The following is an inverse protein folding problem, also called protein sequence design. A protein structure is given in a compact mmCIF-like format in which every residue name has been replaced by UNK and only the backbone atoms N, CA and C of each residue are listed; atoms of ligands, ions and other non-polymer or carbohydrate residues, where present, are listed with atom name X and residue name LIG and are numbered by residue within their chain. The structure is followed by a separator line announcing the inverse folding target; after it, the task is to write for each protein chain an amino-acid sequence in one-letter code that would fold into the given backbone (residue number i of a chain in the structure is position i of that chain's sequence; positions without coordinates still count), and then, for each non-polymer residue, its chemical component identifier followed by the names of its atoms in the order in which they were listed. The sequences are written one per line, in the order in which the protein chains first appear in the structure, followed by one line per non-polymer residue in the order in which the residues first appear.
data_IF_245649878455
#
_entry.id   IF_245649878455
#
_cell.length_a   1.000
_cell.length_b   1.000
_cell.length_c   1.000
_cell.angle_alpha   90.00
_cell.angle_beta   90.00
_cell.angle_gamma   90.00
#
_symmetry.space_group_name_H-M   'P 1'
#
loop_
_entity.id
_entity.type
_entity.pdbx_description
1 polymer ?
#
# COMPACT_ATOMS: atom_id res chain seq x y z
N UNK A 1 -4.97 -13.82 -13.95
CA UNK A 1 -6.39 -13.51 -14.10
C UNK A 1 -7.00 -12.23 -14.32
N UNK A 2 -8.35 -12.60 -14.26
CA UNK A 2 -8.99 -11.08 -15.09
C UNK A 2 -9.31 -10.87 -13.92
N UNK A 3 -9.56 -9.02 -13.48
CA UNK A 3 -10.09 -8.60 -12.24
C UNK A 3 -11.75 -9.02 -12.34
N UNK A 4 -12.06 -9.22 -10.98
CA UNK A 4 -13.69 -9.00 -11.06
C UNK A 4 -14.41 -8.66 -11.52
N UNK A 5 -15.08 -8.67 -12.53
CA UNK A 5 -16.18 -7.64 -13.00
C UNK A 5 -16.21 -6.76 -12.05
N UNK A 6 -16.42 -5.04 -11.93
CA UNK A 6 -16.61 -4.36 -11.31
C UNK A 6 -15.70 -3.66 -10.54
N UNK A 7 -14.60 -4.25 -10.32
CA UNK A 7 -13.17 -3.61 -9.77
C UNK A 7 -13.05 -3.58 -8.30
N UNK A 8 -13.84 -4.36 -7.68
CA UNK A 8 -14.07 -4.23 -6.42
C UNK A 8 -12.50 -4.01 -5.53
N UNK A 9 -12.17 -2.91 -4.90
CA UNK A 9 -10.99 -2.66 -4.04
C UNK A 9 -11.37 -3.61 -2.58
N UNK A 10 -10.21 -4.57 -2.02
CA UNK A 10 -9.72 -5.56 -1.23
C UNK A 10 -9.73 -6.70 -1.35
N UNK A 11 -10.27 -7.90 -0.64
CA UNK A 11 -9.59 -9.14 -0.44
C UNK A 11 -10.41 -10.33 -1.39
N UNK A 12 -9.98 -10.84 -1.71
CA UNK A 12 -10.49 -12.13 -2.41
C UNK A 12 -11.29 -12.37 -1.48
N UNK A 13 -13.26 -12.48 -1.76
CA UNK A 13 -13.96 -13.36 -1.24
C UNK A 13 -15.15 -11.42 -0.75
N UNK A 14 -14.64 -10.50 -0.41
CA UNK A 14 -15.05 -9.48 0.28
C UNK A 14 -14.56 -9.06 2.04
N UNK A 15 -14.92 -8.25 2.17
CA UNK A 15 -14.19 -7.37 3.39
C UNK A 15 -13.63 -6.37 3.49
N UNK A 16 -12.80 -5.89 4.60
CA UNK A 16 -12.16 -4.84 4.71
C UNK A 16 -11.23 -4.97 3.82
N UNK A 17 -10.04 -4.42 3.45
CA UNK A 17 -8.96 -4.30 2.96
C UNK A 17 -8.05 -5.10 3.60
N UNK A 18 -7.35 -5.51 2.91
CA UNK A 18 -5.57 -6.55 3.69
C UNK A 18 -4.79 -6.55 3.58
N UNK A 19 -4.08 -5.52 4.02
CA UNK A 19 -2.64 -5.23 3.11
C UNK A 19 -1.13 -4.65 4.61
N UNK A 20 -0.40 -4.77 4.55
CA UNK A 20 1.06 -4.36 5.52
C UNK A 20 1.50 -3.07 5.10
N UNK A 21 0.24 -2.74 4.57
CA UNK A 21 0.71 -0.87 4.38
C UNK A 21 -0.05 -0.33 5.93
N UNK A 22 -0.99 -1.47 6.53
CA UNK A 22 -2.48 -0.85 7.65
C UNK A 22 -1.15 -1.54 8.67
N UNK A 23 -0.05 -2.03 8.84
CA UNK A 23 0.72 -1.49 10.32
C UNK A 23 0.57 -3.05 10.50
N UNK A 24 0.17 -3.30 12.22
CA UNK A 24 0.38 -4.79 12.70
C UNK A 24 -0.47 -5.82 12.24
N UNK A 25 -1.65 -5.11 11.95
CA UNK A 25 -3.10 -6.67 11.94
C UNK A 25 -3.36 -6.39 10.46
N UNK A 26 -2.56 -5.69 9.40
CA UNK A 26 -2.81 -5.72 8.05
C UNK A 26 -4.06 -5.61 7.72
N UNK A 27 -5.25 -5.07 8.52
CA UNK A 27 -6.15 -4.75 8.52
C UNK A 27 -6.48 -3.24 8.49
N UNK A 28 -7.11 -2.79 7.23
CA UNK A 28 -7.63 -1.59 6.95
C UNK A 28 -9.18 -1.51 7.99
N UNK A 29 -9.19 -0.61 9.08
CA UNK A 29 -10.57 -0.53 9.85
C UNK A 29 -12.30 -0.36 8.68
N UNK A 30 -11.46 -0.15 7.79
CA UNK A 30 -12.90 -0.17 7.16
C UNK A 30 -12.95 -0.07 5.12
N UNK A 31 -14.01 -0.66 4.89
CA UNK A 31 -14.09 -1.22 3.36
C UNK A 31 -13.83 -0.01 2.61
N UNK A 32 -13.04 0.57 1.43
CA UNK A 32 -12.93 1.89 0.61
C UNK A 32 -13.83 1.67 -0.26
N UNK A 33 -14.75 2.72 -0.53
CA UNK A 33 -15.31 2.22 -1.96
C UNK A 33 -14.63 1.90 -3.25
N UNK A 34 -13.63 3.53 -3.00
CA UNK A 34 -12.84 3.30 -4.39
C UNK A 34 -11.30 4.13 -4.03
N UNK A 35 -10.65 3.89 -5.13
CA UNK A 35 -9.37 4.17 -5.11
C UNK A 35 -8.94 5.75 -4.57
N UNK A 36 -9.70 6.70 -5.29
CA UNK A 36 -9.70 8.30 -3.88
C UNK A 36 -9.86 7.98 -2.40
N UNK A 37 -11.11 7.13 -1.86
CA UNK A 37 -10.59 7.06 -0.75
C UNK A 37 -9.47 6.24 -0.05
N UNK A 38 -9.08 5.46 -0.58
CA UNK A 38 -7.73 4.81 -0.33
C UNK A 38 -6.69 6.22 -0.28
N UNK A 39 -6.58 7.09 -1.32
CA UNK A 39 -5.80 7.93 -1.61
C UNK A 39 -6.54 8.91 -0.83
N UNK A 40 -7.01 9.43 -0.12
CA UNK A 40 -7.24 10.29 0.83
C UNK A 40 -7.45 9.90 2.36
N UNK A 41 -7.40 8.55 2.75
CA UNK A 41 -6.79 8.11 3.24
C UNK A 41 -5.08 8.02 3.73
N UNK A 42 -5.06 7.74 2.90
CA UNK A 42 -3.10 7.50 3.08
C UNK A 42 -2.68 9.19 3.28
N UNK A 43 -3.22 9.75 2.62
CA UNK A 43 -2.23 11.42 2.49
C UNK A 43 -3.10 11.92 4.05
N UNK A 44 -3.98 11.63 4.45
CA UNK A 44 -4.53 11.96 5.76
C UNK A 44 -3.47 11.36 7.00
N UNK A 45 -2.92 10.99 6.67
CA UNK A 45 -1.98 10.19 7.87
C UNK A 45 -0.43 10.93 7.36
N UNK A 46 0.19 11.65 6.15
CA UNK A 46 0.50 12.20 6.23
C UNK A 46 0.51 13.57 6.24
N UNK A 47 -0.54 14.23 6.77
CA UNK A 47 -0.68 15.92 7.67
C UNK A 47 -0.10 15.40 9.20
N UNK A 48 -0.28 14.41 9.86
CA UNK A 48 0.52 14.48 11.25
C UNK A 48 2.01 13.87 11.05
N UNK A 49 2.54 14.20 9.60
CA UNK A 49 3.87 14.16 10.00
C UNK A 49 4.39 15.92 9.39
N UNK A 50 3.16 17.31 9.25
CA UNK A 50 3.39 18.01 8.77
C UNK A 50 5.14 19.08 9.03
N UNK A 51 5.82 18.44 10.16
CA UNK A 51 7.01 19.02 10.07
C UNK A 51 8.04 19.02 8.95
N UNK A 52 7.57 18.11 8.22
CA UNK A 52 8.70 17.99 7.28
C UNK A 52 8.85 18.48 5.78
N UNK A 53 9.50 19.39 5.21
CA UNK A 53 9.13 19.64 3.71
C UNK A 53 9.24 19.01 2.44
N UNK A 54 9.88 18.14 2.31
CA UNK A 54 9.77 16.90 2.23
C UNK A 54 8.48 15.77 1.37
N UNK A 55 7.69 16.14 1.86
CA UNK A 55 6.55 15.16 1.95
C UNK A 55 5.46 15.71 1.22
N UNK A 56 5.42 14.70 -0.05
CA UNK A 56 4.34 14.60 -1.42
C UNK A 56 3.11 13.77 -1.31
N UNK A 57 2.56 14.79 -1.54
CA UNK A 57 0.84 13.37 -1.60
C UNK A 57 1.08 12.39 -2.47
N UNK A 58 0.43 11.35 -2.00
CA UNK A 58 0.60 10.09 -2.61
C UNK A 58 -0.78 10.23 -4.04
N UNK A 59 -0.71 9.72 -5.10
CA UNK A 59 -1.38 9.70 -6.18
C UNK A 59 -1.57 8.36 -6.14
N UNK A 60 -2.88 7.91 -6.27
CA UNK A 60 -3.70 6.65 -6.31
C UNK A 60 -4.31 6.50 -7.31
N UNK A 61 -5.59 7.87 -7.40
CA UNK A 61 -6.74 7.86 -8.01
C UNK A 61 -6.12 7.88 -9.49
N UNK A 62 -7.02 6.89 -10.57
CA UNK A 62 -6.05 6.78 -11.88
C UNK A 62 -5.38 6.03 -11.92
N UNK A 63 -4.15 5.12 -10.89
CA UNK A 63 -3.92 4.23 -10.94
C UNK A 63 -4.45 3.01 -11.66
N UNK A 64 -4.20 2.21 -12.27
CA UNK A 64 -4.50 0.57 -12.57
C UNK A 64 -4.69 -0.41 -11.58
N UNK A 65 -6.04 -0.62 -11.37
CA UNK A 65 -6.20 -1.83 -10.14
C UNK A 65 -5.50 -2.98 -10.82
N UNK A 66 -4.93 -3.70 -9.44
CA UNK A 66 -3.76 -5.20 -9.83
C UNK A 66 -3.59 -6.06 -8.47
N UNK A 67 -4.25 -7.38 -8.93
CA UNK A 67 -3.85 -8.34 -8.07
C UNK A 67 -2.55 -8.13 -7.38
N UNK A 68 -2.56 -8.19 -5.64
CA UNK A 68 -1.27 -8.26 -4.52
C UNK A 68 -1.38 -9.15 -4.01
N UNK A 69 -0.75 -9.83 -3.62
CA UNK A 69 -0.28 -10.44 -2.01
C UNK A 69 0.55 -10.08 -1.08
N UNK A 70 -0.08 -9.68 -0.31
CA UNK A 70 0.62 -8.93 0.68
C UNK A 70 1.55 -9.24 1.67
N UNK A 71 1.14 -10.76 1.62
CA UNK A 71 2.37 -11.31 2.83
C UNK A 71 3.41 -12.27 1.95
N UNK A 72 4.86 -12.08 0.84
CA UNK A 72 4.91 -12.99 0.23
C UNK A 72 6.75 -13.40 1.25
N UNK A 73 6.42 -13.43 2.09
CA UNK A 73 7.50 -14.66 3.00
C UNK A 73 7.62 -15.95 2.69
N UNK A 74 8.73 -16.60 2.61
CA UNK A 74 9.37 -18.03 2.05
C UNK A 74 8.64 -18.56 2.65
N UNK A 75 7.54 -18.43 4.08
CA UNK A 75 6.74 -19.52 4.33
C UNK A 75 5.41 -20.19 3.53
N UNK A 76 5.05 -19.11 2.89
CA UNK A 76 4.08 -18.94 2.48
C UNK A 76 4.35 -19.84 1.23
N UNK A 77 5.40 -20.01 0.81
CA UNK A 77 5.74 -20.86 -0.65
C UNK A 77 6.76 -22.43 -0.21
N UNK A 78 6.08 -23.21 -0.71
CA UNK A 78 5.97 -24.46 -0.76
C UNK A 78 6.88 -25.36 -2.28
N UNK A 79 7.84 -25.81 -2.37
CA UNK A 79 8.51 -26.34 -2.90
C UNK A 79 8.53 -28.03 -2.99
N UNK A 80 7.62 -28.14 -3.92
CA UNK A 80 7.89 -29.81 -4.25
C UNK A 80 9.12 -30.94 -5.31
N UNK A 81 10.08 -30.84 -4.62
CA UNK A 81 11.20 -31.47 -5.33
C UNK A 81 11.09 -33.10 -5.40
N UNK A 82 10.27 -33.48 -4.93
CA UNK A 82 9.43 -35.13 -5.28
C UNK A 82 8.98 -35.21 -6.89
N UNK A 83 8.62 -33.83 -7.26
CA UNK A 83 7.95 -34.24 -8.68
C UNK A 83 8.79 -34.90 -9.56
N UNK A 84 8.55 -36.00 -10.17
CA UNK A 84 8.80 -37.17 -10.56
C UNK A 84 9.40 -36.94 -12.41
N UNK A 85 8.68 -35.65 -12.61
CA UNK A 85 8.92 -34.92 -14.27
C UNK A 85 9.92 -34.20 -14.15
N UNK A 86 11.15 -34.10 -13.29
CA UNK A 86 12.05 -32.87 -13.35
C UNK A 86 11.02 -31.41 -12.91
N UNK A 87 9.99 -31.31 -13.09
CA UNK A 87 9.32 -30.07 -12.76
C UNK A 87 8.94 -29.31 -11.51
N UNK A 88 9.90 -28.20 -11.31
CA UNK A 88 9.69 -27.82 -10.15
C UNK A 88 8.23 -27.01 -10.05
N UNK A 89 7.83 -28.08 -8.70
CA UNK A 89 6.03 -27.45 -8.44
C UNK A 89 6.12 -26.37 -7.01
N UNK A 90 5.97 -25.00 -7.46
CA UNK A 90 5.43 -24.39 -6.23
C UNK A 90 4.17 -23.98 -5.76
N UNK A 91 3.87 -24.17 -5.06
CA UNK A 91 2.76 -24.16 -4.06
C UNK A 91 2.89 -23.03 -2.83
N UNK A 92 1.99 -22.32 -3.06
CA UNK A 92 1.64 -20.61 -2.87
C UNK A 92 0.43 -20.80 -2.02
N UNK A 93 0.70 -20.39 -0.43
CA UNK A 93 -0.75 -20.75 0.71
C UNK A 93 -0.71 -19.01 0.93
N UNK A 94 -1.84 -18.98 2.11
CA UNK A 94 -2.04 -18.14 2.93
C UNK A 94 -2.93 -16.84 1.94
N UNK A 95 -3.59 -17.17 1.14
CA UNK A 95 -4.30 -16.42 0.18
C UNK A 95 -5.28 -15.55 0.67
N UNK A 96 -5.72 -15.49 1.79
CA UNK A 96 -6.46 -14.45 3.20
C UNK A 96 -6.05 -12.88 2.86
N UNK A 97 -4.51 -12.78 2.12
CA UNK A 97 -3.83 -11.61 2.06
C UNK A 97 -4.13 -11.04 0.73
N UNK A 98 -4.10 -11.77 -0.03
CA UNK A 98 -4.48 -11.59 -1.70
C UNK A 98 -5.64 -10.52 -1.88
N UNK A 99 -5.88 -9.46 -2.70
CA UNK A 99 -6.82 -8.67 -3.22
C UNK A 99 -6.20 -7.54 -4.05
N UNK A 100 -7.26 -6.70 -4.50
CA UNK A 100 -7.54 -6.02 -5.84
C UNK A 100 -7.36 -4.72 -5.42
N UNK A 101 -5.93 -3.78 -5.61
CA UNK A 101 -5.95 -2.47 -5.19
C UNK A 101 -5.03 -1.86 -6.09
N UNK A 102 -5.17 -0.47 -6.00
CA UNK A 102 -4.62 0.66 -7.03
C UNK A 102 -2.50 -0.13 -7.31
N UNK A 103 -1.82 -0.32 -8.30
CA UNK A 103 -0.72 -0.52 -8.57
C UNK A 103 0.20 -0.40 -7.34
N UNK A 104 0.51 0.85 -7.15
CA UNK A 104 1.04 1.20 -5.78
C UNK A 104 1.03 0.17 -4.93
N UNK A 105 -0.01 -0.07 -4.42
CA UNK A 105 0.30 -1.25 -3.36
C UNK A 105 0.50 -2.48 -3.53
N UNK A 106 0.31 -2.91 -4.83
CA UNK A 106 1.13 -4.30 -5.48
C UNK A 106 2.89 -3.99 -5.30
N UNK A 107 2.92 -2.60 -5.64
CA UNK A 107 4.61 -1.96 -5.45
C UNK A 107 5.30 -2.02 -4.38
N UNK A 108 4.10 -1.91 -2.96
CA UNK A 108 4.64 -1.59 -1.99
C UNK A 108 4.63 -2.93 -1.05
N UNK A 109 3.96 -3.88 -1.72
CA UNK A 109 4.09 -5.17 -0.55
C UNK A 109 5.14 -5.94 -1.60
N UNK A 110 5.68 -5.88 -2.83
CA UNK A 110 7.25 -6.16 -3.00
C UNK A 110 8.46 -5.48 -2.48
N UNK A 111 8.24 -4.13 -2.46
CA UNK A 111 9.47 -3.20 -2.15
C UNK A 111 9.44 -2.81 -0.86
N UNK A 112 8.82 -3.01 -0.06
CA UNK A 112 8.50 -2.65 0.81
C UNK A 112 9.06 -3.50 2.52
N UNK A 113 8.59 -4.80 1.60
CA UNK A 113 9.47 -6.25 2.40
C UNK A 113 10.89 -6.26 2.89
N UNK A 114 10.62 -6.59 4.23
CA UNK A 114 12.01 -6.24 5.09
C UNK A 114 12.24 -8.03 5.21
N UNK A 115 11.99 -9.14 4.51
CA UNK A 115 12.33 -10.57 4.61
C UNK A 115 13.46 -10.21 3.16
N UNK A 116 14.50 -10.98 3.20
CA UNK A 116 15.85 -11.08 2.48
C UNK A 116 15.18 -12.15 0.93
N UNK A 117 14.21 -12.93 1.31
CA UNK A 117 13.33 -13.96 0.92
C UNK A 117 12.66 -13.08 -0.25
N UNK A 118 11.92 -12.34 -0.11
CA UNK A 118 11.21 -11.40 -1.08
C UNK A 118 12.15 -10.76 -1.76
N UNK A 119 12.90 -9.73 -1.08
CA UNK A 119 13.87 -9.09 -1.69
C UNK A 119 15.05 -9.67 -3.17
N UNK A 120 15.13 -11.41 -2.71
CA UNK A 120 15.90 -12.03 -3.84
C UNK A 120 14.75 -12.54 -4.90
N UNK A 121 13.89 -13.28 -4.35
CA UNK A 121 12.43 -13.64 -5.44
C UNK A 121 12.47 -12.08 -6.75
N UNK A 122 12.07 -11.07 -5.96
CA UNK A 122 11.79 -9.79 -6.75
C UNK A 122 12.91 -9.77 -7.28
N UNK A 123 14.21 -9.89 -7.23
CA UNK A 123 15.63 -9.48 -8.07
C UNK A 123 15.25 -10.00 -9.25
N UNK A 124 15.01 -11.55 -8.71
CA UNK A 124 15.26 -12.35 -10.09
C UNK A 124 14.38 -12.13 -10.93
N UNK A 125 12.18 -11.88 -10.63
CA UNK A 125 11.46 -11.64 -11.31
C UNK A 125 11.45 -10.38 -12.31
N UNK A 126 12.19 -9.15 -11.78
CA UNK A 126 11.98 -8.25 -11.79
C UNK A 126 11.90 -7.61 -13.39
N UNK A 127 12.65 -8.28 -14.19
CA UNK A 127 12.44 -8.44 -15.75
C UNK A 127 10.98 -9.30 -16.20
N UNK A 128 10.87 -9.88 -15.72
CA UNK A 128 9.76 -10.43 -15.91
C UNK A 128 8.37 -9.94 -15.13
N UNK A 129 8.48 -9.33 -14.52
CA UNK A 129 7.19 -8.58 -13.85
C UNK A 129 6.99 -7.24 -14.29
N UNK A 130 5.85 -7.13 -14.33
CA UNK A 130 4.97 -6.00 -14.87
C UNK A 130 5.08 -5.10 -13.12
N UNK A 131 5.69 -5.52 -12.29
CA UNK A 131 5.68 -4.81 -10.80
C UNK A 131 6.97 -3.83 -11.02
N UNK A 132 6.49 -2.55 -11.35
CA UNK A 132 7.50 -1.03 -11.28
C UNK A 132 7.82 -0.91 -9.76
N UNK A 133 8.50 -0.35 -9.43
CA UNK A 133 8.64 1.13 -8.31
C UNK A 133 7.96 1.69 -8.18
N UNK A 134 6.91 1.75 -7.52
CA UNK A 134 6.19 2.81 -7.81
C UNK A 134 6.58 3.93 -7.31
N UNK A 135 6.50 5.39 -7.68
CA UNK A 135 6.64 6.83 -7.27
C UNK A 135 6.12 6.93 -5.91
N UNK A 136 5.27 6.48 -5.78
CA UNK A 136 4.16 6.37 -4.12
C UNK A 136 5.29 5.90 -3.27
N UNK A 137 5.80 4.70 -3.50
CA UNK A 137 6.38 3.77 -1.94
C UNK A 137 7.01 4.09 -1.09
N UNK A 138 7.61 6.07 -1.47
CA UNK A 138 8.31 6.32 -0.40
C UNK A 138 7.49 7.08 0.57
N UNK A 139 6.52 7.66 -0.04
CA UNK A 139 5.24 8.10 0.93
C UNK A 139 4.43 7.22 1.49
N UNK A 140 4.04 6.52 0.69
CA UNK A 140 3.45 4.95 1.47
C UNK A 140 3.93 4.24 2.57
N UNK A 141 5.26 4.65 2.57
CA UNK A 141 6.05 3.94 3.97
C UNK A 141 6.33 4.64 5.18
N UNK A 142 6.10 6.44 4.45
CA UNK A 142 5.90 7.24 5.43
C UNK A 142 4.78 7.36 6.36
N UNK A 143 3.66 7.03 5.36
CA UNK A 143 2.14 7.14 5.94
C UNK A 143 1.37 5.73 6.40
N UNK A 144 2.08 4.82 5.61
CA UNK A 144 2.00 3.72 6.84
C UNK A 144 2.58 3.49 8.55
N UNK A 145 4.04 4.20 8.45
CA UNK A 145 4.86 4.37 9.60
C UNK A 145 3.65 5.47 10.50
N UNK A 146 2.74 6.79 10.06
CA UNK A 146 2.04 7.20 10.66
C UNK A 146 0.64 6.75 11.07
N UNK A 147 0.52 5.45 10.33
CA UNK A 147 -0.81 4.83 10.66
C UNK A 147 -0.73 4.01 11.81
N UNK A 148 0.41 3.43 12.10
CA UNK A 148 0.66 3.09 13.23
C UNK A 148 0.52 4.08 14.65
N UNK A 149 0.90 5.30 14.44
CA UNK A 149 1.36 6.07 15.57
C UNK A 149 0.48 6.59 15.89
N UNK A 150 -0.42 6.80 14.77
CA UNK A 150 -1.64 7.72 15.26
C UNK A 150 -3.07 7.21 16.06
N UNK A 151 -3.03 5.78 16.31
CA UNK A 151 -3.71 5.46 17.12
C UNK A 151 -5.28 5.22 16.67
N UNK A 152 -5.43 5.81 16.15
CA UNK A 152 -6.77 6.38 15.08
C UNK A 152 -6.81 5.53 13.30
N UNK A 153 -6.78 4.56 13.59
CA UNK A 153 -6.83 3.46 12.12
C UNK A 153 -7.69 4.03 10.91
N UNK A 154 -8.64 4.45 11.57
CA UNK A 154 -9.89 5.68 10.51
C UNK A 154 -9.93 6.83 10.07
N UNK A 155 -7.95 7.31 10.94
CA UNK A 155 -8.02 9.01 10.75
C UNK A 155 -9.13 10.10 11.14
N UNK A 156 -10.42 9.39 11.34
CA UNK A 156 -12.17 9.95 11.65
C UNK A 156 -12.46 10.06 10.07
N UNK A 157 -11.93 9.01 9.07
CA UNK A 157 -12.71 9.53 8.05
C UNK A 157 -13.85 7.67 7.71
N UNK A 158 -14.54 7.90 6.36
CA UNK A 158 -15.62 7.12 6.17
C UNK A 158 -15.40 6.37 4.97
N UNK A 159 -16.20 5.30 4.61
CA UNK A 159 -15.73 4.61 3.65
C UNK A 159 -15.38 5.23 1.96
N UNK A 160 -16.29 6.17 2.28
CA UNK A 160 -15.35 7.37 0.96
C UNK A 160 -14.51 8.07 1.24
N UNK A 161 -13.88 8.16 2.49
CA UNK A 161 -12.49 8.95 2.83
C UNK A 161 -12.94 10.64 3.06
N UNK A 162 -14.58 10.60 3.20
CA UNK A 162 -14.64 11.81 3.82
C UNK A 162 -14.52 11.83 5.37
N UNK A 163 -14.35 13.14 6.33
CA UNK A 163 -14.75 13.13 7.58
C UNK A 163 -15.72 12.79 8.21
N UNK A 164 -15.77 11.73 9.07
CA UNK A 164 -17.18 11.65 10.01
C UNK A 164 -17.52 12.94 10.40
N UNK A 165 -18.62 13.09 11.11
CA UNK A 165 -18.69 14.79 12.01
C UNK A 165 -18.56 14.12 13.34
N UNK A 166 -17.58 14.74 13.85
CA UNK A 166 -17.07 15.22 15.21
C UNK A 166 -16.26 16.60 15.46
N UNK A 167 -16.37 16.30 16.41
CA UNK A 167 -15.59 17.73 17.53
C UNK A 167 -13.96 18.02 16.89
N UNK A 168 -13.36 17.56 16.04
CA UNK A 168 -12.20 17.35 16.17
C UNK A 168 -12.32 17.10 14.25
N UNK A 169 -12.69 17.96 13.81
CA UNK A 169 -13.07 17.91 11.88
C UNK A 169 -12.54 19.01 11.37
N UNK A 170 -12.59 20.03 12.23
CA UNK A 170 -12.81 21.79 11.33
C UNK A 170 -11.16 21.73 11.75
N UNK A 171 -10.42 21.36 12.42
CA UNK A 171 -8.51 21.44 12.07
C UNK A 171 -8.17 20.37 11.80
N UNK A 172 -8.52 19.19 11.76
CA UNK A 172 -8.09 18.14 10.45
C UNK A 172 -8.05 18.83 9.25
N UNK A 173 -9.82 19.23 8.72
CA UNK A 173 -9.71 19.42 7.41
C UNK A 173 -8.91 20.79 6.83
N UNK A 174 -8.76 21.66 7.77
CA UNK A 174 -7.86 23.12 7.77
C UNK A 174 -6.25 22.26 7.13
N UNK A 175 -5.89 21.60 8.39
CA UNK A 175 -4.63 21.21 7.73
C UNK A 175 -4.40 20.08 6.81
N UNK A 176 -5.26 19.58 6.27
CA UNK A 176 -5.66 18.50 5.24
C UNK A 176 -5.56 19.46 4.07
N UNK A 177 -6.19 20.38 3.76
CA UNK A 177 -6.50 21.38 2.69
C UNK A 177 -5.07 22.25 2.46
N UNK A 178 -4.09 22.47 3.55
CA UNK A 178 -2.98 23.34 3.58
C UNK A 178 -2.14 22.31 3.15
N UNK A 179 -2.24 21.04 3.30
CA UNK A 179 -1.37 20.16 2.84
C UNK A 179 -1.79 19.68 1.56
N UNK A 180 -3.15 19.59 1.05
CA UNK A 180 -2.93 19.36 -0.58
C UNK A 180 -3.01 20.20 -1.28
N UNK A 181 -2.61 21.95 -1.15
CA UNK A 181 -2.85 22.72 -1.61
C UNK A 181 -1.31 22.99 -1.76
N UNK A 182 -0.07 22.63 -0.95
CA UNK A 182 1.05 22.87 -0.89
C UNK A 182 1.56 22.01 -1.69
N UNK A 183 2.72 23.59 -2.68
CA UNK A 183 2.97 23.04 -3.96
C UNK A 183 4.59 22.36 -3.36
N UNK A 184 4.52 21.47 -4.20
CA UNK A 184 6.00 20.49 -3.76
C UNK A 184 7.48 21.77 -4.01
N UNK A 185 8.24 22.36 -2.67
CA UNK A 185 9.45 22.63 -3.07
C UNK A 185 10.67 21.77 -3.46
N UNK A 186 10.67 21.33 -4.19
CA UNK A 186 12.13 20.83 -4.85
C UNK A 186 13.14 21.32 -4.46
N UNK A 187 13.59 20.90 -2.96
CA UNK A 187 14.85 21.05 -2.96
C UNK A 187 15.21 19.42 -3.39
N UNK A 188 16.13 19.62 -4.88
CA UNK A 188 17.08 18.31 -5.13
C UNK A 188 18.27 17.89 -3.85
N UNK A 189 17.95 17.17 -3.18
CA UNK A 189 19.11 16.65 -2.76
C UNK A 189 19.36 15.10 -3.07
N UNK A 190 20.41 15.48 -4.19
CA UNK A 190 20.69 14.11 -4.64
C UNK A 190 22.14 13.78 -3.62
N UNK A 191 21.32 12.51 -2.81
CA UNK A 191 22.29 11.52 -1.89
C UNK A 191 23.18 11.36 -2.78
N UNK A 192 24.50 12.00 -2.71
CA UNK A 192 25.77 11.04 -3.66
C UNK A 192 26.06 9.83 -2.96
N UNK A 193 25.91 8.48 -3.65
CA UNK A 193 26.77 6.99 -3.28
C UNK A 193 25.68 5.85 -2.81
N UNK A 194 25.30 5.53 -4.09
CA UNK A 194 25.10 3.88 -3.81
C UNK A 194 25.49 3.47 -4.77
N UNK A 195 26.93 3.18 -5.00
CA UNK A 195 27.29 2.09 -6.01
C UNK A 195 27.79 0.76 -5.14
#
# INVERSE_FOLDING_TARGET
MPLPGDGVLGPVGGGNVRHCFYGQDWDAEMGFKDAKAVERHANTSLVHSAMSPHITPIKLAGEELRWYHSDVSASNFFIDTSSPDDQLQIWMVNFNLVGVLPSSFASYSMHNYRDMFGRDVLALVRERTSCAISPNLRMMSVASGLLVMVGDPSLGLNEEGQDREGPNTKRIKRARKKFLEKKPEFRVYLPDVLD
#
